data_IF_343662273726
#
_entry.id   IF_343662273726
#
_cell.length_a   1.000
_cell.length_b   1.000
_cell.length_c   1.000
_cell.angle_alpha   90.00
_cell.angle_beta   90.00
_cell.angle_gamma   90.00
#
_symmetry.space_group_name_H-M   'P 1'
#
loop_
_entity.id
_entity.type
_entity.pdbx_description
1 polymer ?
#
# COMPACT_ATOMS: atom_id res chain seq x y z
N UNK A 1 17.97 -12.69 34.08
CA UNK A 1 18.14 -12.79 32.19
C UNK A 1 17.01 -12.13 31.66
N UNK A 2 17.30 -11.17 30.59
CA UNK A 2 15.72 -10.11 31.20
C UNK A 2 15.52 -10.99 29.20
N UNK A 3 13.80 -11.16 29.47
CA UNK A 3 13.40 -11.36 28.12
C UNK A 3 12.85 -10.39 27.33
N UNK A 4 13.82 -9.62 26.30
CA UNK A 4 13.53 -9.48 25.26
C UNK A 4 12.70 -9.53 24.47
N UNK A 5 11.17 -8.88 24.83
CA UNK A 5 10.56 -9.15 24.30
C UNK A 5 10.76 -7.90 23.09
N UNK A 6 10.97 -8.89 22.19
CA UNK A 6 11.17 -8.56 20.61
C UNK A 6 9.57 -8.82 20.29
N UNK A 7 9.01 -7.56 20.70
CA UNK A 7 7.66 -6.73 19.88
C UNK A 7 8.12 -7.16 18.07
N UNK A 8 8.59 -7.88 17.92
CA UNK A 8 8.28 -8.54 16.01
C UNK A 8 6.39 -7.98 16.25
N UNK A 9 6.60 -7.10 15.89
CA UNK A 9 4.65 -6.70 15.88
C UNK A 9 4.49 -7.44 14.74
N UNK A 10 3.72 -8.36 15.22
CA UNK A 10 3.05 -9.04 13.89
C UNK A 10 1.65 -8.40 12.73
N UNK A 11 2.61 -7.60 12.25
CA UNK A 11 1.39 -6.45 11.59
C UNK A 11 1.32 -6.75 10.10
N UNK A 12 0.06 -6.81 10.17
CA UNK A 12 -1.17 -6.83 9.25
C UNK A 12 -0.81 -7.57 7.92
N UNK A 13 -0.80 -8.72 7.72
CA UNK A 13 -1.01 -9.69 6.05
C UNK A 13 -2.21 -8.73 5.80
N UNK A 14 -1.97 -8.10 4.95
CA UNK A 14 -3.14 -7.76 4.08
C UNK A 14 -3.92 -7.93 3.22
N UNK A 15 -4.62 -8.82 3.30
CA UNK A 15 -5.51 -9.75 2.06
C UNK A 15 -7.07 -9.88 2.59
N UNK A 16 -6.95 -8.45 3.09
CA UNK A 16 -8.95 -8.53 3.85
C UNK A 16 -8.79 -7.16 3.60
N UNK A 17 -10.71 -6.90 3.47
CA UNK A 17 -11.63 -5.95 3.46
C UNK A 17 -10.83 -4.44 4.44
N UNK A 18 -10.27 -4.43 5.11
CA UNK A 18 -9.60 -3.97 5.69
C UNK A 18 -8.25 -3.41 5.42
N UNK A 19 -7.35 -3.65 4.32
CA UNK A 19 -6.31 -3.00 4.15
C UNK A 19 -5.73 -1.79 3.74
N UNK A 20 -6.68 -1.24 3.19
CA UNK A 20 -6.73 0.21 2.49
C UNK A 20 -6.87 1.57 3.19
N UNK A 21 -7.98 1.02 4.17
CA UNK A 21 -7.83 2.12 5.25
C UNK A 21 -6.79 2.04 6.96
N UNK A 22 -6.36 0.94 6.79
CA UNK A 22 -5.04 0.66 7.35
C UNK A 22 -3.90 1.26 7.07
N UNK A 23 -3.23 1.08 5.43
CA UNK A 23 -2.23 1.10 5.39
C UNK A 23 -2.14 2.96 4.68
N UNK A 24 -3.26 3.37 4.07
CA UNK A 24 -3.56 4.73 4.31
C UNK A 24 -2.72 5.78 5.66
N UNK A 25 -3.90 5.20 7.12
CA UNK A 25 -3.33 5.58 7.99
C UNK A 25 -2.20 5.25 8.79
N UNK A 26 -1.21 4.37 8.12
CA UNK A 26 0.13 4.34 8.19
C UNK A 26 1.21 5.30 7.51
N UNK A 27 0.36 5.35 5.79
CA UNK A 27 0.90 6.11 5.26
C UNK A 27 0.72 7.79 5.92
N UNK A 28 -0.29 7.84 6.29
CA UNK A 28 -0.03 9.42 7.12
C UNK A 28 0.25 10.07 8.27
N UNK A 29 0.61 8.86 9.05
CA UNK A 29 1.43 8.80 10.04
C UNK A 29 2.69 8.72 9.82
N UNK A 30 3.04 9.13 8.57
CA UNK A 30 4.76 8.83 7.99
C UNK A 30 5.05 10.66 7.41
N UNK A 31 3.46 10.76 6.89
CA UNK A 31 3.69 12.06 5.79
C UNK A 31 3.86 11.67 4.17
N UNK A 32 3.50 10.14 4.15
CA UNK A 32 3.71 9.42 2.94
C UNK A 32 2.59 9.47 1.65
N UNK A 33 1.86 10.21 2.45
CA UNK A 33 0.19 9.42 1.36
C UNK A 33 0.34 10.53 0.13
N UNK A 34 1.05 11.64 0.21
CA UNK A 34 0.61 12.40 -1.18
C UNK A 34 0.87 11.52 -2.82
N UNK A 35 2.19 10.32 -2.34
CA UNK A 35 2.20 10.05 -3.04
C UNK A 35 1.56 8.52 -3.72
N UNK A 36 0.51 8.20 -3.20
CA UNK A 36 -0.53 7.57 -3.30
C UNK A 36 -1.62 8.09 -4.46
N UNK A 37 -1.53 9.61 -3.91
CA UNK A 37 -3.21 10.41 -4.36
C UNK A 37 -2.69 10.94 -6.00
N UNK A 38 -1.38 11.22 -5.50
CA UNK A 38 -1.14 12.03 -6.99
C UNK A 38 -0.15 11.14 -7.74
N UNK A 39 -0.59 10.88 -8.88
CA UNK A 39 0.69 10.22 -10.16
C UNK A 39 1.44 11.41 -10.14
N UNK A 40 1.43 12.44 -10.36
CA UNK A 40 2.77 12.99 -10.94
C UNK A 40 2.98 14.00 -9.44
N UNK A 41 3.94 14.79 -9.76
CA UNK A 41 4.48 15.55 -9.05
C UNK A 41 4.02 16.78 -8.82
N UNK A 42 3.28 17.36 -7.72
CA UNK A 42 3.17 18.64 -7.62
C UNK A 42 3.68 19.95 -8.39
N UNK A 43 3.13 20.75 -8.49
CA UNK A 43 3.88 22.27 -9.12
C UNK A 43 4.49 22.75 -7.70
N UNK A 44 6.25 23.19 -7.66
CA UNK A 44 6.66 23.38 -6.55
C UNK A 44 6.97 22.70 -6.01
N UNK A 45 7.42 21.70 -6.22
CA UNK A 45 7.70 20.88 -4.86
C UNK A 45 8.66 20.20 -5.87
N UNK A 46 10.43 19.90 -5.18
CA UNK A 46 11.65 19.58 -5.63
C UNK A 46 11.57 18.36 -6.13
N UNK A 47 12.28 17.87 -7.46
CA UNK A 47 12.32 16.43 -7.46
C UNK A 47 12.94 15.53 -7.45
N UNK A 48 14.02 15.96 -6.66
CA UNK A 48 14.85 14.29 -6.15
C UNK A 48 13.98 14.05 -4.44
N UNK A 49 13.23 15.14 -3.75
CA UNK A 49 12.30 14.99 -2.60
C UNK A 49 11.14 14.66 -3.07
N UNK A 50 10.25 14.70 -4.18
CA UNK A 50 9.57 13.59 -4.63
C UNK A 50 9.68 12.41 -4.79
N UNK A 51 10.87 11.76 -5.89
CA UNK A 51 11.66 10.76 -5.62
C UNK A 51 11.60 9.73 -4.60
N UNK A 52 12.57 10.73 -3.84
CA UNK A 52 12.85 10.13 -2.12
C UNK A 52 11.15 9.85 -1.35
N UNK A 53 10.57 10.87 -1.46
CA UNK A 53 9.14 10.41 -0.72
C UNK A 53 8.37 9.07 -1.25
N UNK A 54 8.23 9.30 -3.05
CA UNK A 54 7.31 8.51 -3.50
C UNK A 54 8.21 6.78 -3.47
N UNK A 55 9.54 6.51 -3.32
CA UNK A 55 10.42 5.32 -3.08
C UNK A 55 10.04 4.81 -1.51
N UNK A 56 9.87 5.84 -0.88
CA UNK A 56 9.34 5.50 0.77
C UNK A 56 8.23 4.97 0.74
N UNK A 57 7.11 5.42 0.27
CA UNK A 57 5.50 5.27 -0.09
C UNK A 57 5.70 3.97 -0.41
N UNK A 58 6.52 3.38 -1.22
CA UNK A 58 6.58 2.09 -2.12
C UNK A 58 7.22 0.95 -1.54
N UNK A 59 8.17 1.79 -0.78
CA UNK A 59 9.07 0.62 -0.01
C UNK A 59 8.16 -0.08 1.69
N UNK A 60 7.64 1.16 1.79
CA UNK A 60 6.12 1.18 3.12
C UNK A 60 5.14 0.20 2.57
N UNK A 61 4.45 0.71 1.69
CA UNK A 61 3.51 -0.43 0.91
C UNK A 61 3.53 -1.89 0.83
N UNK A 62 4.82 -2.01 0.23
CA UNK A 62 5.22 -3.70 -0.20
C UNK A 62 6.00 -4.45 1.11
N UNK A 63 6.51 -3.63 2.03
CA UNK A 63 6.95 -4.09 3.69
C UNK A 63 5.63 -4.43 3.82
N UNK A 64 4.27 -4.22 4.30
CA UNK A 64 3.43 -4.70 4.80
C UNK A 64 2.50 -5.35 3.66
N UNK A 65 2.87 -6.07 2.82
CA UNK A 65 1.90 -6.88 1.73
C UNK A 65 2.80 -8.19 1.73
N UNK A 66 1.41 -8.91 1.89
CA UNK A 66 2.25 -10.51 1.60
C UNK A 66 2.68 -10.78 0.87
N UNK A 67 3.46 -11.92 0.59
CA UNK A 67 4.21 -12.79 -0.49
C UNK A 67 3.69 -12.64 -1.49
N UNK A 68 2.30 -13.34 -1.42
CA UNK A 68 1.53 -13.70 -2.78
C UNK A 68 1.49 -12.50 -3.70
N UNK A 69 0.76 -11.32 -3.27
CA UNK A 69 0.28 -10.19 -3.78
C UNK A 69 2.23 -9.58 -3.98
N UNK A 70 2.97 -9.86 -2.81
CA UNK A 70 4.23 -8.64 -3.15
C UNK A 70 5.23 -9.11 -4.79
N UNK A 71 4.71 -10.43 -5.06
CA UNK A 71 5.65 -10.95 -6.81
C UNK A 71 4.98 -10.33 -7.82
N UNK A 72 3.54 -9.91 -7.61
CA UNK A 72 3.23 -9.31 -8.43
C UNK A 72 3.18 -7.57 -8.57
N UNK A 73 3.22 -7.26 -7.60
CA UNK A 73 3.68 -5.71 -7.19
C UNK A 73 4.77 -5.16 -7.06
N UNK A 74 5.60 -6.02 -6.57
CA UNK A 74 7.34 -5.51 -6.23
C UNK A 74 7.84 -4.78 -7.59
N UNK A 75 7.35 -5.35 -9.05
CA UNK A 75 8.00 -4.26 -10.11
C UNK A 75 7.51 -2.94 -10.26
N UNK A 76 6.60 -2.60 -9.14
CA UNK A 76 6.26 -1.08 -9.94
C UNK A 76 6.89 -0.30 -8.84
N UNK A 77 7.68 0.90 -9.27
CA UNK A 77 8.60 1.61 -8.99
C UNK A 77 7.91 3.14 -8.83
N UNK A 78 7.01 2.91 -8.75
CA UNK A 78 5.68 3.99 -8.77
C UNK A 78 4.51 4.09 -7.56
N UNK A 79 4.70 4.51 -6.47
CA UNK A 79 3.51 4.43 -5.05
C UNK A 79 1.76 4.43 -5.96
N UNK A 80 1.80 5.58 -6.91
CA UNK A 80 0.53 5.27 -6.64
C UNK A 80 0.23 4.05 -7.91
N UNK A 81 0.77 3.73 -8.79
CA UNK A 81 0.36 2.67 -9.75
C UNK A 81 0.64 1.41 -8.75
N UNK A 82 1.45 1.16 -7.93
CA UNK A 82 1.23 0.31 -7.08
C UNK A 82 0.26 0.30 -5.99
N UNK A 83 -0.40 1.30 -5.31
CA UNK A 83 -1.50 1.74 -4.98
C UNK A 83 -2.89 1.32 -5.38
N UNK A 84 -2.81 1.65 -6.83
CA UNK A 84 -3.88 1.32 -7.62
C UNK A 84 -4.16 -0.12 -8.07
N UNK A 85 -2.77 -0.92 -8.20
CA UNK A 85 -2.40 -2.25 -8.43
C UNK A 85 -3.57 -2.90 -7.80
N UNK A 86 -2.57 -2.55 -6.24
CA UNK A 86 -3.27 -3.50 -4.98
C UNK A 86 -4.69 -3.49 -5.10
N UNK A 87 -5.49 -2.53 -4.82
CA UNK A 87 -6.93 -2.38 -5.07
C UNK A 87 -7.32 -3.30 -5.98
N UNK A 88 -7.24 -3.30 -7.34
CA UNK A 88 -7.48 -4.08 -8.12
C UNK A 88 -7.70 -5.10 -7.69
N UNK A 89 -6.38 -6.18 -7.37
CA UNK A 89 -6.18 -7.32 -6.67
C UNK A 89 -6.81 -8.11 -5.78
N UNK A 90 -7.09 -7.09 -4.94
CA UNK A 90 -7.60 -7.18 -3.42
C UNK A 90 -9.62 -7.19 -3.96
N UNK A 91 -9.87 -6.26 -4.72
CA UNK A 91 -11.45 -6.33 -5.37
C UNK A 91 -11.38 -7.55 -6.15
N UNK A 92 -10.65 -8.44 -6.84
CA UNK A 92 -10.94 -9.63 -7.64
C UNK A 92 -11.30 -10.15 -6.53
N UNK A 93 -10.35 -10.56 -5.87
CA UNK A 93 -10.21 -11.51 -4.97
C UNK A 93 -11.85 -11.65 -3.79
N UNK A 94 -12.13 -10.52 -4.00
CA UNK A 94 -13.14 -10.14 -2.91
C UNK A 94 -14.78 -11.17 -3.55
N UNK A 95 -15.45 -12.05 -2.96
CA UNK A 95 -16.62 -12.72 -3.85
C UNK A 95 -17.79 -11.39 -3.85
N UNK A 96 -17.43 -10.62 -2.86
CA UNK A 96 -18.67 -9.41 -2.62
C UNK A 96 -19.04 -8.78 -3.69
N UNK A 97 -17.96 -8.41 -4.62
CA UNK A 97 -18.12 -7.62 -5.78
C UNK A 97 -18.52 -8.49 -7.43
N UNK A 98 -18.61 -9.53 -7.08
CA UNK A 98 -19.58 -10.12 -7.64
C UNK A 98 -20.54 -10.80 -7.78
N UNK A 99 -21.49 -10.69 -6.35
CA UNK A 99 -22.71 -10.55 -6.47
C UNK A 99 -23.30 -9.43 -6.56
N UNK A 100 -22.89 -7.85 -6.41
CA UNK A 100 -23.49 -6.72 -6.95
C UNK A 100 -23.28 -6.75 -8.66
N UNK A 101 -22.55 -7.41 -9.33
CA UNK A 101 -22.81 -7.24 -10.70
C UNK A 101 -24.28 -8.53 -11.47
N UNK A 102 -24.53 -9.34 -11.04
CA UNK A 102 -25.41 -10.36 -11.24
C UNK A 102 -26.39 -9.82 -10.46
N UNK A 103 -27.03 -8.59 -10.32
CA UNK A 103 -28.06 -7.85 -9.90
C UNK A 103 -28.75 -6.83 -11.17
N UNK A 104 -28.82 -7.48 -12.54
CA UNK A 104 -29.61 -6.65 -13.10
C UNK A 104 -31.21 -7.41 -13.48
#
# INVERSE_FOLDING_TARGET
>A
MEATVTVEGDMFKLTTSYWKPMMEDHLYCKDLHEPIIMKEKPEGKDDKTWEILNRKAVAVILKYINRSLFEHVSIYTNSFELWTKLESMIQKKTPRNKALLVRR
#
